data_IF_732813844965
#
_entry.id   IF_732813844965
#
_cell.length_a   1.000
_cell.length_b   1.000
_cell.length_c   1.000
_cell.angle_alpha   90.00
_cell.angle_beta   90.00
_cell.angle_gamma   90.00
#
_symmetry.space_group_name_H-M   'P 1'
#
loop_
_entity.id
_entity.type
_entity.pdbx_description
1 polymer ?
#
# COMPACT_ATOMS: atom_id res chain seq x y z
N UNK A 1 12.53 8.57 -4.39
CA UNK A 1 13.25 8.46 -3.04
C UNK A 1 12.52 7.56 -2.32
N UNK A 2 13.74 6.63 -1.62
CA UNK A 2 13.42 5.20 -1.26
C UNK A 2 12.56 5.30 0.12
N UNK A 3 12.34 6.41 0.84
CA UNK A 3 12.17 6.33 1.68
C UNK A 3 10.65 7.00 1.38
N UNK A 4 10.65 7.66 0.75
CA UNK A 4 8.89 8.10 0.47
C UNK A 4 8.62 7.16 -0.07
N UNK A 5 8.75 6.14 -0.93
CA UNK A 5 8.03 4.90 -1.35
C UNK A 5 7.63 4.06 -0.18
N UNK A 6 8.82 3.80 0.38
CA UNK A 6 8.76 2.87 2.33
C UNK A 6 7.47 3.96 2.80
N UNK A 7 7.50 4.72 3.17
CA UNK A 7 6.40 5.55 3.79
C UNK A 7 4.68 5.46 3.14
N UNK A 8 4.76 5.47 1.72
CA UNK A 8 3.53 5.26 1.44
C UNK A 8 2.72 4.06 1.21
N UNK A 9 3.22 2.86 1.28
CA UNK A 9 3.49 1.49 1.19
C UNK A 9 3.16 1.27 2.94
N UNK A 10 3.99 1.82 4.11
CA UNK A 10 3.57 1.65 5.66
C UNK A 10 2.14 1.79 6.04
N UNK A 11 1.88 3.27 5.32
CA UNK A 11 0.70 4.30 5.73
C UNK A 11 -0.41 3.38 5.20
N UNK A 12 -0.44 2.83 3.71
CA UNK A 12 -1.19 2.09 3.09
C UNK A 12 -1.46 0.96 4.08
N UNK A 13 -0.57 -0.08 4.59
CA UNK A 13 -0.19 -1.36 5.01
C UNK A 13 -1.57 -1.56 6.45
N UNK A 14 -0.77 0.02 6.77
CA UNK A 14 -1.22 0.53 8.44
C UNK A 14 -2.98 0.41 8.41
N UNK A 15 -3.69 1.13 7.56
CA UNK A 15 -4.85 1.64 6.84
C UNK A 15 -5.27 -0.10 6.73
N UNK A 16 -4.76 -0.87 6.27
CA UNK A 16 -5.18 -2.12 5.49
C UNK A 16 -6.12 -3.20 7.03
N UNK A 17 -4.97 -2.72 7.83
CA UNK A 17 -5.71 -3.85 9.12
C UNK A 17 -7.17 -3.46 9.48
N UNK A 18 -7.42 -2.47 9.42
CA UNK A 18 -9.01 -1.52 9.56
C UNK A 18 -9.80 -1.75 8.56
N UNK A 19 -9.29 -1.67 7.16
CA UNK A 19 -9.90 -1.58 6.41
C UNK A 19 -9.15 -1.97 5.05
N UNK A 20 -9.02 -3.79 4.74
CA UNK A 20 -7.85 -4.65 3.81
C UNK A 20 -8.76 -4.26 2.14
N UNK A 21 -9.90 -3.82 2.08
CA UNK A 21 -10.35 -4.14 0.35
C UNK A 21 -10.63 -2.70 -0.09
N UNK A 22 -10.75 -1.52 0.99
CA UNK A 22 -10.27 -0.07 0.04
C UNK A 22 -8.81 -0.19 -0.24
N UNK A 23 -8.20 -0.59 0.89
CA UNK A 23 -6.25 -0.46 0.28
C UNK A 23 -6.15 -1.64 -0.95
N UNK A 24 -6.61 -2.46 -1.21
CA UNK A 24 -6.61 -3.32 -2.37
C UNK A 24 -7.45 -2.66 -3.80
N UNK A 25 -8.52 -2.34 -3.25
CA UNK A 25 -8.78 -1.22 -4.48
C UNK A 25 -8.05 -0.37 -4.50
N UNK A 26 -7.98 0.76 -3.57
CA UNK A 26 -6.83 2.30 -4.33
C UNK A 26 -5.74 1.83 -4.48
N UNK A 27 -5.07 0.41 -4.17
CA UNK A 27 -3.59 -0.10 -5.34
C UNK A 27 -3.76 -0.62 -6.44
N UNK A 28 -5.52 -1.14 -7.05
CA UNK A 28 -5.63 -1.24 -8.35
C UNK A 28 -5.70 0.10 -9.12
N UNK A 29 -6.25 0.52 -8.22
CA UNK A 29 -7.09 1.97 -9.39
C UNK A 29 -5.75 2.98 -9.67
N UNK A 30 -4.68 3.07 -8.27
CA UNK A 30 -3.82 3.80 -8.71
C UNK A 30 -2.39 3.24 -9.18
N UNK A 31 -1.61 4.13 -9.81
CA UNK A 31 -0.07 3.96 -10.60
C UNK A 31 0.69 3.90 -9.56
N UNK A 32 1.13 3.46 -8.18
CA UNK A 32 1.78 3.16 -7.45
C UNK A 32 3.24 2.66 -7.93
N UNK A 33 4.49 3.12 -7.38
CA UNK A 33 5.98 2.71 -7.38
C UNK A 33 5.84 1.41 -7.02
N UNK A 34 6.34 0.46 -7.67
CA UNK A 34 6.61 -1.21 -7.21
C UNK A 34 6.73 -1.60 -5.70
N UNK A 35 7.78 -0.44 -5.51
CA UNK A 35 8.02 -0.96 -3.96
C UNK A 35 6.72 -0.46 -3.17
N UNK A 36 6.02 0.54 -3.42
CA UNK A 36 5.05 1.14 -2.21
C UNK A 36 3.77 0.17 -2.42
N UNK A 37 3.37 -0.22 -3.82
CA UNK A 37 2.42 -1.21 -4.15
C UNK A 37 2.80 -2.62 -3.01
N UNK A 38 4.09 -3.13 -3.25
CA UNK A 38 4.38 -4.23 -2.35
C UNK A 38 4.16 -4.10 -1.12
N UNK A 39 4.80 -3.04 -0.58
CA UNK A 39 4.48 -2.75 1.31
C UNK A 39 3.31 -2.32 1.55
N UNK A 40 2.13 -1.96 0.32
CA UNK A 40 0.81 -1.56 1.25
C UNK A 40 0.25 -3.00 1.08
N UNK A 41 -0.01 -3.82 0.91
CA UNK A 41 -0.71 -5.14 0.13
C UNK A 41 0.32 -6.13 1.26
N UNK A 42 1.14 -6.00 1.74
CA UNK A 42 1.96 -7.00 2.65
C UNK A 42 1.12 -7.29 3.64
N UNK A 43 0.91 -8.18 4.01
CA UNK A 43 -0.33 -9.15 5.21
C UNK A 43 -1.94 -8.79 4.97
N UNK A 44 -2.19 -7.82 3.45
CA UNK A 44 -3.70 -8.24 2.97
C UNK A 44 -3.76 -9.27 1.79
N UNK A 45 -2.80 -10.11 1.64
CA UNK A 45 -2.63 -11.13 0.37
C UNK A 45 -2.05 -12.06 0.95
#
# INVERSE_FOLDING_TARGET
EFFIQKAIGWALREYGKTNPTSVLQFVRLNSLKPLSEREAIRNII
#
